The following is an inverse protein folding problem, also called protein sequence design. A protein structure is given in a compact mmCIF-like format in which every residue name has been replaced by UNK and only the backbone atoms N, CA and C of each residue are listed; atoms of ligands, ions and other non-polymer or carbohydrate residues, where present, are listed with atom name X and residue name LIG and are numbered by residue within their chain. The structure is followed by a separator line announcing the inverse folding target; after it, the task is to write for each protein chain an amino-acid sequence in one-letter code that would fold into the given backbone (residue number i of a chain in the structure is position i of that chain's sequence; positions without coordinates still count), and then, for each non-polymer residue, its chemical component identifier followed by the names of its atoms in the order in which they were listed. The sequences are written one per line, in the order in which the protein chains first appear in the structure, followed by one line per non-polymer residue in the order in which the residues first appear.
data_IF_416531188970
#
_entry.id   IF_416531188970
#
_cell.length_a   1.000
_cell.length_b   1.000
_cell.length_c   1.000
_cell.angle_alpha   90.00
_cell.angle_beta   90.00
_cell.angle_gamma   90.00
#
_symmetry.space_group_name_H-M   'P 1'
#
loop_
_entity.id
_entity.type
_entity.pdbx_description
1 polymer ?
#
# COMPACT_ATOMS: atom_id res chain seq x y z
N UNK A 1 -33.52 -46.89 22.67
CA UNK A 1 -32.88 -47.25 22.18
C UNK A 1 -31.39 -47.35 22.45
N UNK A 2 -30.94 -48.59 23.61
CA UNK A 2 -29.84 -48.86 24.11
C UNK A 2 -28.53 -47.98 23.69
N UNK A 3 -27.84 -47.17 24.27
CA UNK A 3 -26.38 -46.58 23.81
C UNK A 3 -25.44 -47.72 24.16
N UNK A 4 -25.96 -48.76 24.77
CA UNK A 4 -24.67 -49.64 25.68
C UNK A 4 -24.38 -50.73 24.72
N UNK A 5 -24.53 -50.88 23.43
CA UNK A 5 -24.26 -51.82 22.21
C UNK A 5 -23.16 -50.60 21.15
N UNK A 6 -22.94 -49.94 21.58
CA UNK A 6 -21.97 -49.12 20.41
C UNK A 6 -20.53 -48.55 20.87
N UNK A 7 -20.20 -48.94 22.26
CA UNK A 7 -19.50 -48.36 22.65
C UNK A 7 -17.77 -48.86 22.65
N UNK A 8 -18.20 -50.23 22.17
CA UNK A 8 -16.56 -51.02 22.09
C UNK A 8 -16.75 -51.84 20.77
N UNK A 9 -15.59 -51.80 20.17
CA UNK A 9 -15.11 -52.81 19.24
C UNK A 9 -15.44 -53.98 19.42
N UNK A 10 -15.87 -55.00 20.22
CA UNK A 10 -16.56 -55.95 20.54
C UNK A 10 -18.00 -55.99 19.99
N UNK A 11 -18.44 -54.88 20.42
CA UNK A 11 -19.82 -54.97 20.32
C UNK A 11 -20.40 -55.21 18.57
N UNK A 12 -19.96 -54.15 17.90
CA UNK A 12 -19.78 -54.28 16.25
C UNK A 12 -19.38 -55.76 15.42
N UNK A 13 -18.60 -56.13 16.30
CA UNK A 13 -18.22 -57.81 15.95
C UNK A 13 -19.68 -58.57 16.32
N UNK A 14 -20.42 -58.54 17.30
CA UNK A 14 -20.97 -59.45 17.88
C UNK A 14 -22.69 -59.13 16.88
N UNK A 15 -22.61 -58.23 16.16
CA UNK A 15 -24.03 -58.26 15.29
C UNK A 15 -24.67 -59.13 14.47
N UNK A 16 -25.42 -59.86 14.13
CA UNK A 16 -25.67 -61.00 13.09
C UNK A 16 -26.26 -59.99 11.47
N UNK A 17 -26.00 -60.59 10.73
CA UNK A 17 -26.13 -60.48 9.65
C UNK A 17 -26.78 -61.74 8.77
N UNK A 18 -27.66 -61.78 8.16
CA UNK A 18 -28.78 -62.72 7.25
C UNK A 18 -27.88 -62.86 6.28
N UNK A 19 -27.81 -64.06 5.83
CA UNK A 19 -27.11 -64.97 4.66
C UNK A 19 -27.74 -65.05 3.44
N UNK A 20 -28.01 -64.83 2.29
CA UNK A 20 -28.78 -65.15 1.11
C UNK A 20 -29.80 -66.62 1.42
N UNK A 21 -29.01 -68.01 2.16
CA UNK A 21 -30.06 -69.10 2.76
C UNK A 21 -31.13 -68.39 3.96
N UNK A 22 -31.02 -67.31 4.00
CA UNK A 22 -31.90 -66.57 5.74
C UNK A 22 -31.09 -67.09 6.53
N UNK A 23 -30.35 -67.47 6.81
CA UNK A 23 -29.55 -68.15 8.16
C UNK A 23 -28.42 -66.56 8.75
N UNK A 24 -28.80 -66.54 9.91
CA UNK A 24 -27.91 -65.60 10.87
C UNK A 24 -26.54 -65.98 10.88
N UNK A 25 -25.40 -65.28 10.82
CA UNK A 25 -24.36 -65.28 10.45
C UNK A 25 -23.72 -64.20 11.79
N UNK A 26 -22.91 -64.14 12.22
CA UNK A 26 -22.23 -63.27 13.56
C UNK A 26 -21.07 -62.73 12.40
N UNK A 27 -21.00 -61.41 12.90
CA UNK A 27 -20.41 -60.78 11.74
C UNK A 27 -18.90 -60.75 12.18
N UNK A 28 -18.12 -61.40 13.38
CA UNK A 28 -16.78 -61.86 14.11
C UNK A 28 -16.57 -62.95 13.15
N UNK A 29 -17.49 -63.92 12.69
CA UNK A 29 -16.81 -65.17 11.49
C UNK A 29 -15.91 -64.66 10.20
N UNK A 30 -16.55 -63.34 9.55
CA UNK A 30 -16.37 -62.93 8.50
C UNK A 30 -15.43 -61.55 8.45
N UNK A 31 -15.44 -61.08 9.63
CA UNK A 31 -15.11 -59.38 9.56
C UNK A 31 -13.60 -59.16 10.71
N UNK A 32 -12.22 -58.79 10.41
CA UNK A 32 -11.68 -58.73 11.73
C UNK A 32 -11.73 -57.24 11.60
N UNK A 33 -11.41 -56.44 13.12
CA UNK A 33 -11.67 -55.16 13.31
C UNK A 33 -10.02 -54.62 14.11
N UNK A 34 -9.49 -54.04 13.62
CA UNK A 34 -8.34 -53.27 13.79
C UNK A 34 -8.33 -51.99 13.84
N UNK A 35 -7.90 -51.34 15.28
CA UNK A 35 -7.99 -50.49 15.88
C UNK A 35 -6.75 -49.48 14.82
N UNK A 36 -6.79 -48.58 14.34
CA UNK A 36 -5.97 -47.91 13.31
C UNK A 36 -6.48 -46.13 13.40
N UNK A 37 -5.23 -44.79 14.09
CA UNK A 37 -5.12 -44.14 13.96
C UNK A 37 -5.23 -43.46 12.65
N UNK A 38 -6.63 -42.83 11.87
CA UNK A 38 -6.32 -41.67 10.84
C UNK A 38 -6.96 -40.60 11.28
N UNK A 39 -6.70 -39.34 10.32
CA UNK A 39 -7.25 -38.51 10.65
C UNK A 39 -8.69 -37.97 10.30
N UNK A 40 -9.78 -37.48 11.42
CA UNK A 40 -11.27 -37.90 10.84
C UNK A 40 -11.45 -36.89 10.02
N UNK A 41 -10.71 -35.73 9.53
CA UNK A 41 -10.87 -34.68 8.54
C UNK A 41 -9.54 -35.32 7.45
N UNK A 42 -10.15 -35.15 6.31
CA UNK A 42 -8.96 -35.03 4.93
C UNK A 42 -9.38 -33.69 4.13
N UNK A 43 -8.42 -32.80 4.52
CA UNK A 43 -8.81 -31.27 3.58
C UNK A 43 -7.84 -31.43 2.39
N UNK A 44 -8.56 -31.10 1.25
CA UNK A 44 -8.52 -30.45 0.01
C UNK A 44 -8.38 -29.14 -0.50
N UNK A 45 -7.44 -28.45 -1.16
CA UNK A 45 -7.38 -27.24 -1.55
C UNK A 45 -6.12 -27.06 -3.01
N UNK A 46 -7.72 -26.78 -4.10
CA UNK A 46 -7.29 -26.80 -5.70
C UNK A 46 -6.95 -29.04 -5.95
N UNK A 47 -7.85 -29.36 -5.93
CA UNK A 47 -7.87 -30.78 -5.85
C UNK A 47 -6.68 -31.64 -5.47
N UNK A 48 -5.87 -31.05 -4.76
CA UNK A 48 -4.58 -31.55 -3.66
C UNK A 48 -5.10 -31.94 -2.44
N UNK A 49 -4.52 -32.72 -1.46
CA UNK A 49 -4.69 -33.26 -0.30
C UNK A 49 -3.95 -31.95 0.22
N UNK A 50 -4.22 -31.29 0.75
CA UNK A 50 -3.55 -29.99 1.16
C UNK A 50 -3.53 -30.42 3.41
N UNK A 51 -2.78 -29.47 4.25
CA UNK A 51 -2.78 -29.70 5.44
C UNK A 51 -2.75 -27.75 5.62
N UNK A 52 -3.57 -27.43 6.70
CA UNK A 52 -4.00 -26.32 6.69
C UNK A 52 -2.89 -25.48 7.65
N UNK A 53 -1.90 -24.81 7.47
CA UNK A 53 -1.17 -24.05 8.00
C UNK A 53 -1.34 -22.81 8.26
N UNK A 54 -1.58 -22.23 9.75
CA UNK A 54 -2.11 -21.41 10.22
C UNK A 54 -0.74 -20.53 11.08
N UNK A 55 -0.98 -19.03 11.08
CA UNK A 55 0.21 -18.51 12.14
C UNK A 55 0.03 -17.08 12.15
N UNK A 56 0.13 -16.54 13.13
CA UNK A 56 0.14 -14.92 12.80
C UNK A 56 1.64 -14.17 12.84
N UNK A 57 1.52 -13.09 12.58
CA UNK A 57 2.67 -12.04 12.25
C UNK A 57 3.59 -11.75 14.05
N UNK A 58 4.75 -11.44 14.04
CA UNK A 58 5.19 -11.73 15.29
C UNK A 58 5.17 -10.25 15.45
N UNK A 59 5.21 -9.75 16.68
CA UNK A 59 4.82 -8.30 17.19
C UNK A 59 5.92 -7.42 16.18
N UNK A 60 5.71 -6.14 16.12
CA UNK A 60 6.37 -5.29 14.98
C UNK A 60 6.96 -5.70 13.80
N UNK A 61 6.45 -6.93 13.52
CA UNK A 61 6.52 -7.14 11.81
C UNK A 61 5.28 -7.36 11.03
N UNK A 62 5.53 -7.11 9.90
CA UNK A 62 4.65 -6.54 9.11
C UNK A 62 3.82 -8.06 8.35
N UNK A 63 2.83 -8.19 8.30
CA UNK A 63 1.98 -9.26 7.48
C UNK A 63 2.62 -9.93 6.08
N UNK A 64 3.44 -8.53 5.43
CA UNK A 64 4.34 -9.21 4.34
C UNK A 64 5.47 -9.83 4.57
N UNK A 65 6.39 -9.60 5.61
CA UNK A 65 7.71 -9.92 6.41
C UNK A 65 7.29 -10.92 6.60
N UNK A 66 6.38 -12.31 7.21
CA UNK A 66 5.27 -13.25 7.47
C UNK A 66 5.49 -14.10 6.19
N UNK A 67 4.73 -13.14 5.11
CA UNK A 67 4.68 -14.36 3.87
C UNK A 67 5.66 -14.28 3.17
N UNK A 68 6.82 -13.35 3.24
CA UNK A 68 8.30 -13.88 2.76
C UNK A 68 8.71 -14.57 3.70
N UNK A 69 8.98 -14.50 4.98
CA UNK A 69 9.51 -15.61 5.42
C UNK A 69 9.38 -16.89 5.49
N UNK A 70 7.77 -17.72 5.38
CA UNK A 70 7.07 -18.62 5.15
C UNK A 70 7.80 -18.86 4.12
N UNK A 71 7.48 -18.12 2.58
CA UNK A 71 8.35 -18.95 1.66
C UNK A 71 9.49 -19.13 1.13
N UNK A 72 9.91 -18.47 2.11
CA UNK A 72 11.46 -18.62 2.38
C UNK A 72 12.05 -19.79 3.08
N UNK A 73 11.40 -19.84 4.03
CA UNK A 73 11.40 -21.47 4.54
C UNK A 73 10.55 -22.52 3.78
N UNK A 74 10.03 -22.52 2.92
CA UNK A 74 9.64 -23.44 1.91
C UNK A 74 10.58 -24.04 1.17
N UNK A 75 10.68 -22.56 0.34
CA UNK A 75 12.13 -23.01 -0.29
C UNK A 75 13.59 -23.33 0.13
N UNK A 76 13.92 -22.98 1.27
CA UNK A 76 14.68 -24.09 2.28
C UNK A 76 14.74 -25.15 2.13
N UNK A 77 13.53 -26.43 2.49
CA UNK A 77 13.35 -27.50 2.69
C UNK A 77 13.27 -28.34 1.35
N UNK A 78 13.13 -27.35 0.58
CA UNK A 78 13.50 -28.33 -1.00
C UNK A 78 12.69 -29.36 -1.24
N UNK A 79 11.25 -28.87 -1.03
CA UNK A 79 9.95 -29.98 -1.44
C UNK A 79 10.41 -30.46 -3.11
N UNK A 80 10.49 -31.60 -3.70
CA UNK A 80 10.34 -31.55 -4.90
C UNK A 80 8.82 -32.00 -5.13
N UNK A 81 8.22 -32.65 -3.93
CA UNK A 81 6.67 -32.86 -4.64
C UNK A 81 5.26 -32.67 -3.65
N UNK A 82 5.93 -31.49 -2.63
CA UNK A 82 4.99 -30.90 -2.24
C UNK A 82 4.79 -29.03 -2.71
N UNK A 83 3.70 -28.77 -2.76
CA UNK A 83 3.71 -27.30 -3.24
C UNK A 83 2.63 -26.84 -1.88
N UNK A 84 2.83 -25.32 -2.34
CA UNK A 84 2.17 -24.37 -1.16
C UNK A 84 1.16 -23.76 -2.03
N UNK A 85 0.18 -22.84 -1.43
CA UNK A 85 -0.95 -21.93 -1.69
C UNK A 85 -1.12 -20.98 -0.98
N UNK A 86 -1.59 -19.98 -0.57
CA UNK A 86 -1.61 -19.06 0.36
C UNK A 86 -3.85 -18.98 -0.30
N UNK A 87 -4.03 -18.70 1.22
CA UNK A 87 -5.74 -18.21 0.85
C UNK A 87 -6.22 -17.04 1.83
N UNK A 88 -7.55 -16.76 1.58
CA UNK A 88 -8.23 -15.73 1.89
C UNK A 88 -7.09 -14.57 1.89
N UNK A 89 -6.96 -13.67 2.86
CA UNK A 89 -6.04 -12.06 3.15
C UNK A 89 -4.78 -12.23 2.60
N UNK A 90 -4.38 -13.16 2.81
CA UNK A 90 -2.85 -13.63 2.14
C UNK A 90 -2.84 -13.67 0.56
N UNK A 91 -3.46 -14.10 0.39
CA UNK A 91 -3.61 -14.47 -1.21
C UNK A 91 -4.17 -13.11 -1.67
N UNK A 92 -5.45 -12.17 -1.12
CA UNK A 92 -5.17 -11.22 -1.78
C UNK A 92 -4.09 -10.46 -1.88
N UNK A 93 -3.28 -9.99 -0.62
CA UNK A 93 -2.29 -9.07 -0.45
C UNK A 93 -0.93 -10.14 -1.38
N UNK A 94 -0.78 -10.78 -1.67
CA UNK A 94 0.00 -11.30 -2.34
C UNK A 94 -0.32 -10.97 -4.31
N UNK A 95 -1.52 -11.10 -4.49
CA UNK A 95 -1.92 -10.15 -5.46
C UNK A 95 -2.13 -8.85 -6.03
N UNK A 96 -2.47 -7.87 -4.74
CA UNK A 96 -2.63 -6.92 -4.74
C UNK A 96 -1.18 -6.16 -4.81
N UNK A 97 -0.34 -6.52 -4.06
CA UNK A 97 0.55 -6.19 -3.78
C UNK A 97 1.98 -5.34 -4.89
N UNK A 98 1.48 -5.76 -5.89
CA UNK A 98 2.72 -4.92 -7.31
C UNK A 98 1.55 -3.81 -8.01
N UNK A 99 0.02 -3.89 -7.78
CA UNK A 99 -0.72 -2.96 -8.00
C UNK A 99 -0.61 -1.24 -7.33
N UNK A 100 -0.24 -1.34 -6.67
CA UNK A 100 0.22 0.08 -5.52
C UNK A 100 0.97 0.97 -6.63
N UNK A 101 2.27 0.44 -6.90
CA UNK A 101 3.44 0.77 -7.38
C UNK A 101 2.96 1.39 -9.03
N UNK A 102 1.79 0.73 -10.06
CA UNK A 102 1.43 1.20 -11.09
C UNK A 102 -0.12 1.93 -11.32
N UNK A 103 -0.22 2.05 -9.46
CA UNK A 103 -1.92 3.05 -9.45
C UNK A 103 -0.73 4.86 -9.12
N UNK A 104 0.28 3.99 -8.48
CA UNK A 104 1.19 5.53 -8.49
C UNK A 104 1.90 5.86 -9.49
N UNK A 105 2.28 5.31 -10.23
CA UNK A 105 2.89 5.35 -11.50
C UNK A 105 2.28 6.37 -12.38
N UNK A 106 0.60 5.87 -12.51
CA UNK A 106 -0.22 6.23 -13.19
C UNK A 106 -1.16 7.33 -12.68
N UNK A 107 -1.10 7.46 -11.90
CA UNK A 107 -1.39 8.74 -10.79
C UNK A 107 -0.59 9.69 -11.11
N UNK A 108 0.83 10.06 -11.03
CA UNK A 108 2.10 10.79 -11.47
C UNK A 108 2.18 11.19 -12.57
N UNK A 109 1.68 10.43 -13.47
CA UNK A 109 1.44 10.41 -15.08
C UNK A 109 0.36 11.10 -15.34
N UNK A 110 -1.18 11.02 -14.92
CA UNK A 110 -1.94 11.38 -15.53
C UNK A 110 -1.76 13.24 -15.10
N UNK A 111 -1.92 13.44 -13.40
CA UNK A 111 -0.91 14.64 -13.07
C UNK A 111 -0.15 15.43 -13.69
N UNK A 112 0.77 15.38 -14.39
CA UNK A 112 1.75 15.28 -15.53
C UNK A 112 1.01 15.97 -16.57
N UNK A 113 0.55 14.69 -17.19
CA UNK A 113 -0.37 15.40 -18.47
C UNK A 113 -1.05 16.57 -18.19
N UNK A 114 -2.31 16.58 -17.07
CA UNK A 114 -3.17 17.78 -16.87
C UNK A 114 -2.09 18.96 -16.62
N UNK A 115 -1.10 18.84 -15.82
CA UNK A 115 -0.36 19.99 -15.77
C UNK A 115 0.36 20.64 -17.16
N UNK A 116 0.79 19.69 -17.62
CA UNK A 116 1.24 19.68 -19.31
C UNK A 116 0.51 20.40 -20.32
N UNK A 117 -1.23 19.89 -20.31
CA UNK A 117 -2.03 20.76 -20.57
C UNK A 117 -2.39 21.87 -20.52
N UNK A 118 -1.73 21.94 -19.35
CA UNK A 118 -3.16 23.70 -18.47
C UNK A 118 -1.80 24.49 -18.89
N UNK A 119 -0.60 24.40 -18.57
CA UNK A 119 0.96 25.05 -18.47
C UNK A 119 1.31 25.15 -20.52
N UNK A 120 0.56 24.72 -21.30
CA UNK A 120 1.00 24.67 -22.37
C UNK A 120 2.81 24.35 -22.38
N UNK A 121 3.41 23.28 -21.63
CA UNK A 121 4.65 23.59 -21.41
C UNK A 121 4.84 22.06 -20.97
N UNK A 122 6.21 21.38 -21.35
CA UNK A 122 6.34 19.78 -20.88
C UNK A 122 7.28 20.18 -19.62
N UNK A 123 7.72 21.34 -19.37
CA UNK A 123 9.18 21.66 -18.23
C UNK A 123 8.35 21.75 -16.59
N UNK A 124 7.52 22.81 -17.30
CA UNK A 124 6.80 23.41 -15.55
C UNK A 124 6.19 22.27 -15.16
N UNK A 125 5.25 21.50 -15.13
CA UNK A 125 4.85 20.33 -14.91
C UNK A 125 6.05 19.40 -14.08
N UNK A 126 7.23 18.98 -14.73
CA UNK A 126 8.28 18.66 -13.78
C UNK A 126 8.82 19.02 -12.37
N UNK A 127 8.73 20.94 -12.69
CA UNK A 127 9.16 21.34 -11.52
C UNK A 127 8.08 21.20 -10.55
N UNK A 128 6.90 21.08 -10.43
CA UNK A 128 5.60 21.05 -9.92
C UNK A 128 5.92 19.82 -9.14
N UNK A 129 5.92 18.54 -9.83
CA UNK A 129 5.90 16.90 -9.76
C UNK A 129 7.09 17.31 -8.95
N UNK A 130 8.15 17.77 -8.40
CA UNK A 130 9.63 17.24 -7.67
C UNK A 130 8.81 17.65 -6.29
N UNK A 131 7.75 18.69 -5.89
CA UNK A 131 7.09 18.01 -4.80
C UNK A 131 6.59 16.90 -4.02
N UNK A 132 6.06 16.36 -5.08
CA UNK A 132 5.86 15.07 -4.48
C UNK A 132 6.56 13.92 -3.68
N UNK A 133 8.07 13.61 -4.27
CA UNK A 133 8.86 12.62 -3.88
C UNK A 133 9.30 13.34 -2.17
N UNK A 134 9.33 14.71 -2.21
CA UNK A 134 9.76 15.38 -1.24
C UNK A 134 8.39 15.28 -0.13
N UNK A 135 7.61 15.25 -0.19
CA UNK A 135 5.87 14.76 0.33
C UNK A 135 5.93 13.25 0.81
N UNK A 136 6.49 12.40 -0.24
CA UNK A 136 6.18 11.13 0.10
C UNK A 136 7.76 10.62 0.98
N UNK A 137 8.93 11.12 1.05
CA UNK A 137 9.63 11.75 2.03
C UNK A 137 9.74 11.61 3.33
N UNK A 138 8.67 12.52 3.57
CA UNK A 138 7.62 13.20 5.28
C UNK A 138 6.80 12.30 5.44
N UNK A 139 6.33 11.76 4.65
CA UNK A 139 5.16 10.80 4.63
C UNK A 139 5.58 9.38 4.92
N UNK A 140 7.31 8.96 4.69
CA UNK A 140 7.34 7.48 5.36
C UNK A 140 8.13 8.02 6.41
N UNK A 141 9.15 8.89 6.52
CA UNK A 141 9.86 9.21 7.83
C UNK A 141 8.81 9.19 8.78
N UNK A 142 7.83 9.81 8.59
CA UNK A 142 6.67 9.50 9.92
C UNK A 142 6.13 8.31 9.90
N UNK A 143 6.09 7.35 9.15
CA UNK A 143 5.48 6.17 9.12
C UNK A 143 6.25 5.45 10.07
N UNK A 144 7.39 5.40 9.54
CA UNK A 144 8.43 4.90 10.32
C UNK A 144 8.74 5.37 11.70
N UNK A 145 8.94 6.31 11.69
CA UNK A 145 8.85 6.96 13.13
C UNK A 145 7.91 6.25 14.47
N UNK A 146 6.92 6.25 13.77
CA UNK A 146 5.53 5.70 14.23
C UNK A 146 5.71 4.37 14.21
N UNK A 147 6.10 3.45 13.59
CA UNK A 147 6.02 1.79 13.63
C UNK A 147 5.16 1.44 12.88
N UNK A 148 4.09 2.38 11.79
CA UNK A 148 3.27 2.37 11.06
C UNK A 148 3.63 1.39 9.70
N UNK A 149 2.81 0.19 9.81
CA UNK A 149 3.70 -0.50 8.12
C UNK A 149 2.69 0.61 6.73
N UNK A 150 3.38 0.27 5.73
CA UNK A 150 2.74 0.46 4.53
C UNK A 150 1.83 -0.24 4.37
N UNK A 151 0.54 0.01 4.30
CA UNK A 151 -0.66 -0.75 3.90
C UNK A 151 -1.66 0.03 3.17
N UNK A 152 -3.32 -0.44 2.59
CA UNK A 152 -3.55 0.21 1.55
C UNK A 152 -4.05 1.45 1.92
N UNK A 153 -4.25 2.06 3.78
CA UNK A 153 -4.75 3.44 4.09
C UNK A 153 -3.97 3.89 3.88
N UNK A 154 -2.21 3.59 3.43
CA UNK A 154 -1.17 4.38 3.84
C UNK A 154 -0.66 4.53 2.26
N UNK A 155 -0.99 3.47 1.49
CA UNK A 155 -1.40 3.86 0.18
C UNK A 155 -1.93 4.67 -0.41
N UNK A 156 -3.37 4.65 -0.20
CA UNK A 156 -4.49 5.66 -0.29
C UNK A 156 -3.94 7.12 -0.22
N UNK A 157 -3.32 6.92 1.19
CA UNK A 157 -3.01 9.01 1.64
C UNK A 157 -1.73 9.36 0.76
N UNK A 158 -1.18 7.97 0.50
CA UNK A 158 0.24 8.81 -0.13
C UNK A 158 -0.07 9.30 -1.67
N UNK A 159 -1.20 8.54 -2.26
CA UNK A 159 -2.13 9.04 -3.82
C UNK A 159 -2.66 10.45 -3.42
N UNK A 160 -3.30 10.48 -2.26
CA UNK A 160 -3.87 11.87 -2.18
C UNK A 160 -3.12 13.26 -1.55
N UNK A 161 -1.66 12.24 -1.40
CA UNK A 161 -0.81 13.50 -0.97
C UNK A 161 -0.10 14.00 -2.27
N UNK A 162 -0.12 13.18 -3.57
CA UNK A 162 0.14 13.80 -4.59
C UNK A 162 -0.32 14.90 -4.88
N UNK A 163 -1.47 15.26 -5.02
CA UNK A 163 -2.60 16.48 -5.34
C UNK A 163 -2.46 17.63 -4.18
N UNK A 164 -2.33 17.16 -3.01
CA UNK A 164 -2.24 18.08 -1.54
C UNK A 164 -0.78 18.36 -1.96
N UNK A 165 0.44 17.74 -2.32
CA UNK A 165 1.84 18.41 -2.72
C UNK A 165 1.56 19.49 -3.48
N UNK A 166 1.24 18.72 -5.02
CA UNK A 166 1.43 19.50 -5.89
C UNK A 166 0.43 21.26 -6.29
N UNK A 167 -0.37 20.83 -5.18
CA UNK A 167 -1.05 22.52 -5.33
C UNK A 167 -0.10 23.29 -4.76
N UNK A 168 0.85 23.21 -3.85
CA UNK A 168 2.18 23.96 -2.86
C UNK A 168 2.89 24.41 -3.56
N UNK A 169 3.33 23.41 -4.80
CA UNK A 169 4.22 23.64 -6.30
C UNK A 169 3.64 24.87 -7.25
N UNK A 170 2.28 24.01 -7.57
CA UNK A 170 1.26 24.88 -8.48
C UNK A 170 1.38 26.27 -8.01
N UNK A 171 1.20 27.09 -6.90
CA UNK A 171 0.83 28.33 -6.73
C UNK A 171 2.28 29.08 -6.57
N UNK A 172 3.33 28.39 -6.64
CA UNK A 172 4.70 29.49 -6.71
C UNK A 172 5.04 29.15 -8.01
N UNK A 173 5.28 28.37 -8.54
CA UNK A 173 5.75 28.21 -9.87
C UNK A 173 4.28 29.26 -11.08
N UNK A 174 3.09 29.16 -11.04
CA UNK A 174 1.91 29.61 -11.63
C UNK A 174 2.51 31.26 -11.64
N UNK A 175 2.95 32.08 -10.16
CA UNK A 175 3.26 32.87 -10.00
C UNK A 175 4.48 33.15 -10.70
N UNK A 176 5.80 32.32 -10.66
CA UNK A 176 6.95 32.52 -11.31
C UNK A 176 6.46 32.83 -13.24
N UNK A 177 5.89 31.91 -13.57
CA UNK A 177 5.51 32.22 -14.88
C UNK A 177 5.19 33.50 -15.46
N UNK A 178 4.03 33.72 -14.21
CA UNK A 178 3.19 35.25 -14.51
C UNK A 178 4.46 36.27 -14.58
N UNK A 179 5.46 36.70 -13.71
CA UNK A 179 6.47 37.53 -13.45
C UNK A 179 7.50 37.38 -14.57
N UNK A 180 7.79 35.89 -14.86
CA UNK A 180 8.96 35.92 -15.83
C UNK A 180 8.21 36.26 -17.09
N UNK A 181 6.87 36.65 -17.59
CA UNK A 181 6.11 36.79 -18.40
C UNK A 181 6.18 38.71 -18.42
N UNK A 182 6.15 39.04 -17.88
CA UNK A 182 6.60 40.21 -16.83
C UNK A 182 7.64 40.81 -17.55
N UNK A 183 8.50 40.00 -18.07
CA UNK A 183 10.14 40.75 -18.06
C UNK A 183 10.64 40.58 -17.13
N UNK A 184 10.32 39.91 -15.54
CA UNK A 184 11.47 39.31 -14.57
C UNK A 184 12.46 38.17 -15.29
N UNK A 185 13.59 37.96 -14.68
CA UNK A 185 14.63 37.24 -14.53
C UNK A 185 14.32 35.51 -13.86
N UNK A 186 14.47 34.64 -14.17
CA UNK A 186 13.97 33.42 -13.82
C UNK A 186 14.63 33.32 -11.97
N UNK A 187 15.63 33.69 -11.05
CA UNK A 187 15.63 34.43 -10.08
C UNK A 187 14.78 35.26 -9.26
N UNK A 188 14.73 36.48 -9.92
CA UNK A 188 13.52 37.60 -9.11
C UNK A 188 12.12 37.34 -9.72
N UNK A 189 11.66 36.60 -10.81
CA UNK A 189 10.37 35.64 -10.57
C UNK A 189 10.32 34.46 -9.69
N UNK A 190 10.91 34.53 -9.26
CA UNK A 190 11.06 32.74 -8.68
C UNK A 190 11.16 33.53 -6.76
N UNK A 191 12.14 34.21 -5.92
CA UNK A 191 12.00 35.05 -5.76
C UNK A 191 10.42 35.70 -4.82
N UNK A 192 9.97 36.48 -5.64
CA UNK A 192 8.93 37.47 -5.92
C UNK A 192 7.69 36.44 -5.70
N UNK A 193 7.55 35.45 -6.00
CA UNK A 193 6.95 33.98 -5.89
C UNK A 193 6.76 33.56 -4.47
N UNK A 194 7.76 33.45 -4.86
CA UNK A 194 7.89 32.56 -2.90
C UNK A 194 6.91 33.59 -1.63
N UNK A 195 8.01 34.87 -2.19
CA UNK A 195 7.48 36.19 -0.66
C UNK A 195 5.73 36.07 -0.99
N UNK A 196 5.28 36.77 -1.97
CA UNK A 196 3.65 36.54 -2.34
C UNK A 196 3.31 35.69 -1.92
N UNK A 197 3.70 33.83 -1.63
CA UNK A 197 2.96 33.16 -2.07
C UNK A 197 2.81 32.39 -0.45
N UNK A 198 4.02 32.80 0.28
CA UNK A 198 4.02 32.44 1.76
C UNK A 198 3.32 31.77 2.71
N UNK A 199 2.67 33.25 2.57
CA UNK A 199 1.56 33.82 3.26
C UNK A 199 0.21 32.56 3.12
N UNK A 200 -0.43 32.93 2.23
CA UNK A 200 -1.30 31.97 1.34
C UNK A 200 -1.46 30.14 1.94
N UNK A 201 0.39 29.91 1.20
CA UNK A 201 0.65 28.50 1.34
C UNK A 201 0.59 28.23 2.97
N UNK A 202 0.91 29.23 3.49
CA UNK A 202 1.59 28.36 5.35
C UNK A 202 -0.15 28.03 6.01
N UNK A 203 -0.93 29.41 5.23
CA UNK A 203 -2.41 29.60 5.64
C UNK A 203 -3.03 28.01 5.74
N UNK A 204 -2.95 27.54 3.92
CA UNK A 204 -3.71 25.94 3.84
C UNK A 204 -2.58 25.09 4.47
N UNK A 205 -1.73 25.31 4.61
CA UNK A 205 -0.73 24.20 5.00
C UNK A 205 -1.27 23.84 6.91
N UNK A 206 -1.56 24.73 7.39
CA UNK A 206 -1.57 25.05 9.33
C UNK A 206 -3.28 24.38 8.89
N UNK A 207 -4.00 24.79 8.50
CA UNK A 207 -5.43 24.35 8.42
C UNK A 207 -5.70 23.28 7.61
N UNK A 208 -4.76 22.38 6.69
CA UNK A 208 -5.08 20.99 6.44
C UNK A 208 -4.58 20.13 7.49
N UNK A 209 -3.27 20.68 7.85
CA UNK A 209 -2.47 20.07 9.27
C UNK A 209 -3.71 19.78 10.36
N UNK A 210 -4.29 20.90 10.92
CA UNK A 210 -4.64 20.40 12.07
C UNK A 210 -6.03 19.88 11.43
N UNK A 211 -6.69 19.90 10.28
CA UNK A 211 -7.76 19.22 10.01
C UNK A 211 -7.11 17.51 10.27
N UNK A 212 -6.30 17.52 9.73
CA UNK A 212 -5.93 16.10 9.96
C UNK A 212 -4.87 15.34 10.90
N UNK A 213 -4.89 16.58 12.21
CA UNK A 213 -4.59 16.24 13.39
C UNK A 213 -5.74 14.99 14.54
N UNK A 214 -6.90 14.99 13.97
CA UNK A 214 -7.63 13.89 14.76
C UNK A 214 -7.92 12.54 14.47
N UNK A 215 -7.35 12.33 13.27
CA UNK A 215 -6.92 11.31 12.34
C UNK A 215 -5.47 10.39 13.00
N UNK A 216 -4.93 11.38 12.68
CA UNK A 216 -3.39 11.30 13.30
C UNK A 216 -3.63 10.40 15.16
N UNK A 217 -4.30 11.15 15.65
CA UNK A 217 -4.46 10.58 17.50
C UNK A 217 -5.15 9.97 17.44
N UNK A 218 -6.13 9.50 16.46
CA UNK A 218 -7.61 9.11 16.82
C UNK A 218 -7.33 7.66 17.69
N UNK A 219 -8.36 7.20 18.48
CA UNK A 219 -7.89 5.96 19.47
C UNK A 219 -8.98 5.06 19.59
N UNK A 220 -10.74 5.33 18.49
CA UNK A 220 -11.75 4.80 18.84
C UNK A 220 -11.78 3.64 18.02
N UNK A 221 -12.95 2.81 17.54
CA UNK A 221 -12.76 1.60 16.15
C UNK A 221 -12.39 2.04 14.75
N UNK A 222 -11.31 1.39 14.48
CA UNK A 222 -10.73 1.73 13.29
C UNK A 222 -9.42 2.52 13.74
N UNK A 223 -9.12 3.41 14.85
CA UNK A 223 -7.53 3.70 14.99
C UNK A 223 -6.93 3.27 14.22
N UNK A 224 -6.86 2.13 14.13
CA UNK A 224 -5.43 2.45 13.32
C UNK A 224 -5.57 2.18 11.34
N UNK A 225 -6.52 2.26 11.12
CA UNK A 225 -6.74 2.71 9.62
C UNK A 225 -6.81 4.19 9.30
N UNK A 226 -7.19 5.24 10.78
CA UNK A 226 -7.49 6.18 10.26
C UNK A 226 -5.71 6.99 10.72
N UNK A 227 -5.14 6.42 11.63
CA UNK A 227 -3.71 6.75 11.87
C UNK A 227 -2.50 6.43 11.20
N UNK A 228 -2.78 5.90 10.10
CA UNK A 228 -2.77 5.07 8.97
C UNK A 228 -2.11 6.17 7.99
N UNK A 229 -3.45 6.54 7.46
CA UNK A 229 -4.01 7.37 6.54
C UNK A 229 -3.42 8.80 6.97
N UNK A 230 -4.03 9.26 8.41
CA UNK A 230 -3.29 10.43 8.89
C UNK A 230 -1.99 10.86 9.24
N UNK A 231 -1.42 9.92 9.54
CA UNK A 231 0.17 9.84 9.21
C UNK A 231 0.71 10.38 7.96
N UNK A 232 0.84 9.26 7.30
CA UNK A 232 1.10 9.76 6.15
C UNK A 232 0.73 10.96 5.35
N UNK A 233 -0.42 12.23 5.05
CA UNK A 233 -1.01 13.41 5.08
C UNK A 233 -0.38 13.89 5.92
N UNK A 234 -0.70 13.80 6.99
CA UNK A 234 0.37 14.72 8.00
C UNK A 234 1.68 15.10 8.10
N UNK A 235 2.21 13.94 8.01
CA UNK A 235 3.77 13.64 7.60
C UNK A 235 4.35 14.21 6.34
N UNK A 236 3.74 14.18 5.21
CA UNK A 236 3.73 14.30 3.98
C UNK A 236 3.63 15.71 3.53
N UNK A 237 2.44 16.15 4.25
CA UNK A 237 2.21 17.72 4.21
C UNK A 237 3.00 18.71 5.15
N UNK A 238 3.53 18.28 6.27
CA UNK A 238 4.39 19.25 6.91
C UNK A 238 5.92 19.52 6.27
N UNK A 239 6.17 17.79 5.94
CA UNK A 239 7.61 18.16 5.69
C UNK A 239 7.36 18.74 3.80
N UNK A 240 6.78 18.22 2.73
CA UNK A 240 6.55 19.10 1.87
C UNK A 240 5.94 20.44 2.13
N UNK A 241 5.23 21.02 3.14
CA UNK A 241 5.29 22.61 3.35
C UNK A 241 6.43 23.28 3.49
N UNK A 242 7.19 22.58 4.62
CA UNK A 242 8.38 23.28 4.89
C UNK A 242 9.65 23.34 3.39
N UNK A 243 10.00 22.47 3.19
CA UNK A 243 10.51 21.89 2.34
C UNK A 243 10.34 22.62 0.62
N UNK A 244 9.14 22.44 0.58
CA UNK A 244 8.68 23.17 -0.96
C UNK A 244 8.94 24.70 -0.73
N UNK A 245 8.88 25.41 0.37
CA UNK A 245 9.44 26.67 0.24
C UNK A 245 10.85 27.04 0.16
N UNK A 246 11.50 26.01 0.20
CA UNK A 246 12.80 26.31 0.51
C UNK A 246 13.52 26.16 -0.81
N UNK A 247 12.82 24.69 -1.49
CA UNK A 247 13.34 24.05 -2.54
C UNK A 247 12.98 24.30 -3.97
N UNK A 248 11.49 23.92 -3.86
CA UNK A 248 10.94 24.59 -5.12
C UNK A 248 11.37 25.72 -6.10
N UNK A 249 11.63 27.17 -5.50
CA UNK A 249 12.14 28.23 -5.88
C UNK A 249 13.62 28.09 -6.50
N UNK A 250 14.42 27.40 -5.97
CA UNK A 250 15.43 27.10 -6.70
C UNK A 250 15.70 26.35 -7.74
N UNK A 251 15.14 25.20 -7.40
CA UNK A 251 14.89 23.96 -8.54
C UNK A 251 14.07 24.45 -9.46
N UNK A 252 12.92 25.38 -9.60
CA UNK A 252 12.43 26.28 -10.73
C UNK A 252 13.30 26.79 -11.68
N UNK A 253 14.28 28.16 -10.81
CA UNK A 253 15.59 28.58 -11.58
C UNK A 253 16.66 27.81 -12.39
N UNK A 254 17.03 26.41 -11.36
CA UNK A 254 17.99 25.53 -12.41
C UNK A 254 17.29 24.75 -13.40
N UNK A 255 16.03 24.52 -13.31
CA UNK A 255 15.19 23.84 -14.68
C UNK A 255 15.23 25.07 -15.77
N UNK A 256 14.66 26.30 -15.59
CA UNK A 256 14.35 27.17 -16.16
C UNK A 256 15.95 27.85 -17.42
N UNK A 257 17.01 28.04 -16.27
CA UNK A 257 17.96 27.81 -16.56
C UNK A 257 18.52 26.95 -17.46
N UNK A 258 18.32 25.52 -17.35
CA UNK A 258 18.85 24.33 -18.21
C UNK A 258 17.85 24.21 -19.44
N UNK A 259 16.39 24.64 -19.46
CA UNK A 259 15.32 24.84 -20.90
C UNK A 259 16.13 25.90 -21.35
N UNK A 260 16.59 26.83 -20.82
CA UNK A 260 17.02 28.25 -21.92
C UNK A 260 18.51 27.90 -22.52
N UNK A 261 19.51 26.70 -21.71
CA UNK A 261 20.38 26.34 -22.48
C UNK A 261 20.61 25.35 -23.57
N UNK A 262 18.93 24.19 -23.33
CA UNK A 262 18.93 22.97 -24.11
C UNK A 262 17.74 24.26 -25.36
N UNK A 263 16.88 24.69 -24.87
CA UNK A 263 16.17 25.65 -26.06
C UNK A 263 16.94 27.01 -26.38
N UNK A 264 17.14 27.38 -26.46
CA UNK A 264 17.85 28.75 -27.44
C UNK A 264 16.90 29.78 -27.47
N UNK A 265 16.99 30.94 -26.37
CA UNK A 265 16.63 32.03 -25.57
C UNK A 265 15.14 32.41 -27.73
N UNK A 266 13.98 32.08 -26.85
CA UNK A 266 13.22 33.23 -27.87
C UNK A 266 13.50 34.90 -27.49
N UNK A 267 14.41 35.08 -28.55
CA UNK A 267 14.36 36.86 -28.86
C UNK A 267 13.18 37.42 -28.37
N UNK A 268 12.97 37.95 -27.25
CA UNK A 268 12.35 39.41 -26.56
C UNK A 268 12.39 40.45 -27.80
N UNK A 269 11.74 40.62 -28.64
CA UNK A 269 11.38 41.21 -29.46
C UNK A 269 11.23 42.69 -28.98
N UNK A 270 12.12 43.56 -28.35
CA UNK A 270 11.49 45.13 -27.38
C UNK A 270 10.90 45.93 -29.18
N UNK A 271 9.55 45.63 -29.27
CA UNK A 271 8.68 46.67 -29.81
C UNK A 271 7.65 46.91 -28.77
#
# INVERSE_FOLDING_TARGET
AQAQGRSKLEDVLSYYVRNKDDKLIQVSQFATADLSSAPPVISHYNLYRTILVQGAEAIGKSSGQALTAIQQIFRSLDFNNIGYAFTGIASLQLSAGNASVLVFGLGIFVVYLVLSAQYESYVTPVVILMTVPLAMLGALVLLALRSIDLNIYAQVGLVTLIGLAAKNGILIVEVAEEHMKAGMTATEAAIAAAESRMRPILMTAIASLAGFLPLVVATTAGANSQQSLGTVIFGGLLVATVLSLGVVPPFYVVIKQLEAGWFGKPKLNPD
#
